data_IF_594470573286
#
_entry.id   IF_594470573286
#
_cell.length_a   1.000
_cell.length_b   1.000
_cell.length_c   1.000
_cell.angle_alpha   90.00
_cell.angle_beta   90.00
_cell.angle_gamma   90.00
#
_symmetry.space_group_name_H-M   'P 1'
#
loop_
_entity.id
_entity.type
_entity.pdbx_description
1 polymer ?
#
# COMPACT_ATOMS: atom_id res chain seq x y z
N UNK A 1 -6.52 27.35 -31.34
CA UNK A 1 -5.06 26.78 -30.37
C UNK A 1 -5.27 27.24 -28.33
N UNK A 2 -6.00 28.35 -27.86
CA UNK A 2 -6.26 28.44 -26.43
C UNK A 2 -6.93 26.88 -25.93
N UNK A 3 -7.90 26.38 -26.58
CA UNK A 3 -8.85 25.40 -25.91
C UNK A 3 -8.30 24.16 -25.92
N UNK A 4 -7.41 24.10 -27.12
CA UNK A 4 -6.93 22.63 -27.26
C UNK A 4 -5.38 22.95 -26.23
N UNK A 5 -4.65 23.67 -25.87
CA UNK A 5 -3.80 23.71 -24.94
C UNK A 5 -3.99 24.02 -23.68
N UNK A 6 -5.63 24.31 -23.20
CA UNK A 6 -6.13 23.91 -22.00
C UNK A 6 -6.62 22.22 -21.94
N UNK A 7 -7.04 21.92 -23.06
CA UNK A 7 -7.29 20.60 -23.13
C UNK A 7 -5.99 19.61 -22.74
N UNK A 8 -4.60 20.30 -23.14
CA UNK A 8 -3.79 19.33 -23.16
C UNK A 8 -3.09 19.53 -21.81
N UNK A 9 -3.23 20.29 -20.85
CA UNK A 9 -2.54 20.97 -19.45
C UNK A 9 -3.90 20.13 -18.75
N UNK A 10 -4.90 19.89 -18.83
CA UNK A 10 -5.89 19.00 -18.32
C UNK A 10 -5.59 18.01 -18.48
N UNK A 11 -5.30 17.49 -19.34
CA UNK A 11 -4.97 15.71 -20.06
C UNK A 11 -3.99 15.36 -19.48
N UNK A 12 -2.41 16.36 -19.80
CA UNK A 12 -1.48 15.93 -18.73
C UNK A 12 -1.58 16.11 -17.10
N UNK A 13 -2.63 17.04 -17.21
CA UNK A 13 -3.08 16.58 -15.47
C UNK A 13 -3.26 15.47 -15.18
N UNK A 14 -4.50 14.97 -15.55
CA UNK A 14 -5.40 14.16 -15.47
C UNK A 14 -4.08 12.71 -15.30
N UNK A 15 -3.72 12.30 -16.58
CA UNK A 15 -2.71 11.59 -16.64
C UNK A 15 -1.42 11.41 -15.15
N UNK A 16 -0.56 13.08 -14.80
CA UNK A 16 0.23 12.71 -13.65
C UNK A 16 -0.58 12.32 -12.34
N UNK A 17 -1.82 12.57 -12.05
CA UNK A 17 -2.48 12.44 -10.64
C UNK A 17 -3.10 10.66 -10.72
N UNK A 18 -3.45 10.26 -12.07
CA UNK A 18 -3.62 8.89 -11.95
C UNK A 18 -2.18 8.22 -11.86
N UNK A 19 -0.75 8.22 -12.62
CA UNK A 19 0.51 7.98 -11.91
C UNK A 19 0.89 8.52 -10.85
N UNK A 20 0.54 9.19 -9.98
CA UNK A 20 1.01 9.46 -8.43
C UNK A 20 -0.16 8.81 -7.73
N UNK A 21 -1.23 8.77 -8.11
CA UNK A 21 -2.55 7.41 -7.23
C UNK A 21 -1.47 6.27 -7.37
N UNK A 22 -1.63 5.67 -8.91
CA UNK A 22 -0.78 4.43 -8.73
C UNK A 22 0.49 4.19 -7.97
N UNK A 23 1.62 5.24 -8.01
CA UNK A 23 2.59 4.79 -7.42
C UNK A 23 2.08 5.06 -5.87
N UNK A 24 1.56 6.02 -5.12
CA UNK A 24 0.85 6.06 -3.66
C UNK A 24 0.57 4.66 -3.59
N UNK A 25 -0.17 4.07 -4.10
CA UNK A 25 -1.04 2.62 -4.47
C UNK A 25 0.31 1.47 -3.96
N UNK A 26 1.14 1.71 -5.05
CA UNK A 26 2.27 1.05 -4.68
C UNK A 26 3.58 0.77 -3.55
N UNK A 27 3.24 2.20 -3.27
CA UNK A 27 3.67 2.38 -2.23
C UNK A 27 3.54 1.82 -0.43
N UNK A 28 2.30 2.48 -0.69
CA UNK A 28 1.35 1.39 0.33
C UNK A 28 1.23 -0.35 0.79
N UNK A 29 1.53 -0.77 -0.36
CA UNK A 29 1.55 -2.12 -0.62
C UNK A 29 2.53 -2.71 -0.03
N UNK A 30 3.47 -1.57 -0.75
CA UNK A 30 4.95 -2.46 0.01
C UNK A 30 5.46 -2.12 1.31
N UNK A 31 4.91 -1.11 1.93
CA UNK A 31 4.87 -1.20 3.65
C UNK A 31 4.29 -1.93 4.04
N UNK A 32 3.11 -2.15 3.62
CA UNK A 32 1.99 -3.36 4.20
C UNK A 32 3.09 -4.63 4.07
N UNK A 33 3.04 -4.83 2.76
CA UNK A 33 4.02 -5.97 2.86
C UNK A 33 5.09 -6.19 3.96
N UNK A 34 6.02 -4.95 3.77
CA UNK A 34 6.88 -5.38 4.56
C UNK A 34 7.12 -5.74 6.34
N UNK A 35 5.92 -4.95 6.77
CA UNK A 35 5.43 -5.12 8.17
C UNK A 35 4.10 -6.17 8.08
N UNK A 36 3.96 -7.07 6.80
CA UNK A 36 3.25 -8.86 6.95
C UNK A 36 4.39 -9.49 7.24
N UNK A 37 5.69 -9.52 6.66
CA UNK A 37 6.54 -10.19 6.52
C UNK A 37 6.93 -10.15 7.45
N UNK A 38 7.77 -8.98 8.48
CA UNK A 38 8.49 -8.52 9.67
C UNK A 38 7.42 -9.37 10.55
N UNK A 39 6.07 -9.33 10.72
CA UNK A 39 5.07 -9.67 11.34
C UNK A 39 5.49 -11.50 11.44
N UNK A 40 5.63 -11.83 10.54
CA UNK A 40 5.25 -13.28 10.21
C UNK A 40 6.76 -14.00 10.49
N UNK A 41 7.79 -13.24 10.22
CA UNK A 41 9.17 -13.48 10.51
C UNK A 41 9.41 -13.88 11.82
N UNK A 42 9.21 -12.72 12.88
CA UNK A 42 9.66 -12.50 14.29
C UNK A 42 8.66 -13.65 15.31
N UNK A 43 7.23 -14.48 14.79
CA UNK A 43 6.35 -15.59 14.52
C UNK A 43 7.41 -16.76 14.65
N UNK A 44 7.64 -16.82 13.13
CA UNK A 44 8.38 -17.88 12.76
C UNK A 44 9.78 -18.08 13.33
N UNK A 45 10.31 -17.33 13.52
CA UNK A 45 11.72 -17.15 15.04
C UNK A 45 11.61 -17.51 15.98
N UNK A 46 10.13 -17.44 16.89
CA UNK A 46 9.56 -17.95 18.06
C UNK A 46 9.25 -19.28 17.96
N UNK A 47 8.37 -20.12 16.99
CA UNK A 47 7.81 -20.83 16.81
C UNK A 47 9.36 -22.05 16.55
N UNK A 48 10.79 -21.77 15.84
CA UNK A 48 11.54 -22.59 15.83
C UNK A 48 12.18 -22.38 17.29
N UNK A 49 12.31 -21.26 17.77
CA UNK A 49 12.78 -21.50 19.27
C UNK A 49 12.21 -22.51 20.38
N UNK A 50 11.14 -22.23 20.39
CA UNK A 50 10.37 -23.09 20.82
C UNK A 50 9.90 -24.38 20.38
N UNK A 51 10.00 -24.71 19.13
CA UNK A 51 10.23 -26.06 18.32
C UNK A 51 11.70 -26.95 18.93
N UNK A 52 12.99 -25.86 18.62
CA UNK A 52 14.38 -26.26 19.28
C UNK A 52 13.90 -26.85 20.64
N UNK A 53 13.53 -25.91 21.59
CA UNK A 53 13.23 -26.19 23.25
C UNK A 53 12.68 -27.78 23.31
N UNK A 54 11.55 -28.03 22.89
CA UNK A 54 10.87 -29.38 22.57
C UNK A 54 12.06 -30.34 22.21
N UNK A 55 12.33 -30.11 20.79
CA UNK A 55 13.19 -31.03 20.42
C UNK A 55 14.47 -31.75 21.51
N UNK A 56 15.32 -30.52 22.29
CA UNK A 56 15.92 -30.98 22.84
C UNK A 56 15.82 -32.11 23.76
N UNK A 57 14.45 -32.22 24.35
CA UNK A 57 14.28 -33.44 25.29
C UNK A 57 14.46 -33.00 26.47
N UNK A 58 15.29 -32.00 27.25
CA UNK A 58 15.04 -31.36 28.13
C UNK A 58 13.61 -30.98 28.91
N UNK A 59 12.58 -31.23 28.35
CA UNK A 59 11.30 -31.14 28.75
C UNK A 59 10.80 -32.25 28.84
N UNK A 60 11.43 -33.11 28.52
CA UNK A 60 10.38 -34.83 28.53
C UNK A 60 10.10 -35.33 30.14
N UNK A 61 11.27 -34.88 30.96
CA UNK A 61 11.36 -35.71 32.51
C UNK A 61 10.87 -33.82 33.37
N UNK A 62 9.51 -34.51 33.36
CA UNK A 62 8.61 -33.52 33.88
C UNK A 62 8.60 -33.08 35.30
N UNK A 63 9.28 -34.74 36.38
CA UNK A 63 9.68 -34.92 37.39
C UNK A 63 9.93 -33.78 38.20
N UNK A 64 11.07 -32.65 37.26
CA UNK A 64 11.85 -31.70 38.38
C UNK A 64 11.74 -30.83 37.30
N UNK A 65 10.70 -30.03 38.00
CA UNK A 65 9.98 -28.72 37.66
C UNK A 65 10.90 -27.77 38.20
N UNK A 66 11.81 -27.62 39.13
CA UNK A 66 12.77 -26.70 39.11
C UNK A 66 13.77 -26.64 38.09
N UNK A 67 14.08 -27.39 37.36
CA UNK A 67 15.23 -27.51 36.33
C UNK A 67 14.57 -26.89 35.07
N UNK A 68 13.33 -27.39 35.17
CA UNK A 68 12.35 -27.41 33.74
C UNK A 68 11.91 -25.27 34.23
N UNK A 69 11.75 -25.09 35.24
CA UNK A 69 11.86 -23.47 35.39
C UNK A 69 13.22 -22.42 35.31
N UNK A 70 14.19 -23.42 35.48
CA UNK A 70 15.32 -22.60 35.32
C UNK A 70 15.43 -22.41 33.54
N UNK A 71 15.16 -23.89 32.71
CA UNK A 71 15.10 -23.15 31.58
C UNK A 71 14.32 -22.74 31.34
N UNK A 72 12.75 -22.49 31.64
CA UNK A 72 11.77 -21.58 30.96
C UNK A 72 12.17 -20.16 31.35
N UNK A 73 12.86 -19.62 32.19
CA UNK A 73 13.29 -18.29 32.49
C UNK A 73 14.15 -18.04 31.76
N UNK A 74 15.19 -18.81 31.12
CA UNK A 74 16.15 -18.81 30.08
C UNK A 74 15.60 -18.35 28.90
N UNK A 75 14.69 -19.23 28.31
CA UNK A 75 13.80 -19.32 27.14
C UNK A 75 13.40 -17.53 27.52
N UNK A 76 12.41 -17.65 28.28
CA UNK A 76 11.62 -16.13 28.52
C UNK A 76 12.56 -14.73 28.58
N UNK A 77 13.91 -15.02 29.52
CA UNK A 77 14.84 -13.82 29.65
C UNK A 77 15.47 -13.58 28.20
N UNK A 78 15.37 -14.23 27.22
CA UNK A 78 15.78 -14.65 25.76
C UNK A 78 15.46 -13.74 24.79
N UNK A 79 14.09 -12.93 25.25
CA UNK A 79 13.35 -12.51 24.14
C UNK A 79 12.12 -11.36 24.86
N UNK A 80 12.30 -9.70 25.44
CA UNK A 80 11.50 -9.30 26.44
C UNK A 80 10.36 -9.52 26.24
N UNK A 81 9.34 -9.61 25.09
CA UNK A 81 7.98 -10.06 24.92
C UNK A 81 6.93 -10.88 25.14
N UNK A 82 8.19 -11.48 25.65
CA UNK A 82 7.70 -13.77 26.37
C UNK A 82 7.26 -12.93 27.89
N UNK A 83 5.85 -12.81 27.87
CA UNK A 83 5.16 -12.53 29.15
C UNK A 83 5.01 -14.04 29.59
N UNK A 84 4.78 -15.18 29.32
CA UNK A 84 5.09 -16.21 30.50
C UNK A 84 4.76 -17.14 29.85
N UNK A 85 6.22 -18.22 30.09
CA UNK A 85 5.96 -19.57 29.62
C UNK A 85 5.68 -20.56 30.58
N UNK A 86 5.66 -21.79 29.83
CA UNK A 86 5.08 -22.88 30.83
C UNK A 86 4.61 -24.02 30.33
N UNK A 87 4.98 -25.44 31.41
CA UNK A 87 4.17 -26.59 30.95
C UNK A 87 3.77 -26.82 31.84
N UNK A 88 2.43 -28.14 30.94
CA UNK A 88 1.72 -28.95 32.04
C UNK A 88 2.25 -30.18 31.87
N UNK A 89 0.80 -30.79 32.60
CA UNK A 89 0.64 -32.52 32.59
C UNK A 89 -0.23 -32.88 31.32
N UNK A 90 -0.45 -33.77 30.80
CA UNK A 90 -1.43 -34.04 30.03
C UNK A 90 -3.12 -34.37 30.30
N UNK A 91 -2.77 -33.57 31.57
CA UNK A 91 -4.29 -33.64 32.20
C UNK A 91 -4.60 -31.86 32.04
N UNK A 92 -3.47 -30.96 31.49
CA UNK A 92 -3.74 -29.83 31.64
C UNK A 92 -3.54 -29.15 32.51
N UNK A 93 -2.69 -29.18 33.92
CA UNK A 93 -1.98 -28.79 35.20
C UNK A 93 -0.92 -28.21 34.67
N UNK A 94 -0.89 -27.13 35.45
CA UNK A 94 0.75 -26.29 35.08
C UNK A 94 1.77 -27.00 36.13
N UNK A 95 2.88 -27.39 35.36
CA UNK A 95 3.82 -28.76 36.28
C UNK A 95 4.93 -27.31 36.66
N UNK A 96 5.70 -26.34 35.67
CA UNK A 96 6.70 -25.77 36.40
C UNK A 96 6.09 -24.16 35.29
N UNK A 97 6.80 -23.05 35.85
CA UNK A 97 6.45 -21.90 34.62
C UNK A 97 7.15 -21.12 34.83
N UNK A 98 7.51 -20.09 34.02
CA UNK A 98 8.27 -18.57 34.96
C UNK A 98 7.33 -17.78 35.91
N UNK A 99 8.38 -17.40 36.92
CA UNK A 99 7.96 -16.62 37.83
C UNK A 99 7.33 -17.32 38.79
N UNK A 100 7.13 -18.79 38.89
CA UNK A 100 6.04 -19.82 39.44
C UNK A 100 4.71 -18.96 38.99
N UNK A 101 4.27 -18.20 37.95
CA UNK A 101 2.89 -17.46 37.48
C UNK A 101 2.15 -19.29 36.85
N UNK A 102 1.02 -19.61 37.66
CA UNK A 102 0.29 -20.10 37.73
C UNK A 102 0.43 -21.76 37.36
N UNK A 103 1.21 -21.96 38.21
CA UNK A 103 2.05 -23.58 38.68
C UNK A 103 0.85 -24.02 39.51
N UNK A 104 0.42 -25.70 39.40
CA UNK A 104 -0.54 -26.09 39.85
C UNK A 104 -1.96 -26.15 39.59
N UNK A 105 -2.06 -24.57 38.84
CA UNK A 105 -3.12 -24.71 37.91
C UNK A 105 -3.67 -25.46 36.65
N UNK A 106 -5.12 -25.43 36.68
CA UNK A 106 -5.91 -25.75 35.62
C UNK A 106 -5.94 -25.36 34.39
N UNK A 107 -5.39 -25.62 33.33
CA UNK A 107 -5.29 -24.74 31.71
C UNK A 107 -6.26 -25.89 30.77
N UNK A 108 -6.97 -27.27 31.01
CA UNK A 108 -7.30 -27.89 30.01
C UNK A 108 -8.48 -27.09 29.39
N UNK A 109 -9.44 -26.22 29.60
CA UNK A 109 -10.54 -25.48 29.28
C UNK A 109 -9.88 -24.41 28.29
N UNK A 110 -8.57 -24.43 28.07
CA UNK A 110 -7.62 -23.10 27.50
C UNK A 110 -7.41 -23.57 25.60
N UNK A 111 -7.64 -22.54 24.79
CA UNK A 111 -7.53 -23.17 23.34
C UNK A 111 -6.49 -23.44 23.18
N UNK A 112 -5.05 -22.65 23.63
CA UNK A 112 -3.94 -23.08 23.17
C UNK A 112 -3.30 -24.46 24.24
N UNK A 113 -3.70 -25.19 24.83
CA UNK A 113 -3.94 -26.18 25.45
C UNK A 113 -5.06 -27.17 24.42
N UNK A 114 -5.79 -27.53 24.39
CA UNK A 114 -6.40 -28.13 23.61
C UNK A 114 -6.40 -28.26 22.18
N UNK A 115 -5.63 -27.12 21.29
CA UNK A 115 -4.88 -27.22 20.26
C UNK A 115 -3.12 -27.51 20.14
N UNK A 116 -3.34 -26.79 21.10
CA UNK A 116 -1.18 -27.29 21.95
C UNK A 116 -1.12 -29.19 21.58
N UNK A 117 -2.32 -30.26 22.33
CA UNK A 117 -2.09 -31.10 22.85
C UNK A 117 -1.70 -32.20 21.13
N UNK A 118 -2.41 -31.56 20.06
CA UNK A 118 -2.80 -32.31 18.47
C UNK A 118 -1.16 -31.64 17.60
N UNK A 119 -0.16 -30.79 17.96
CA UNK A 119 0.77 -30.33 16.98
C UNK A 119 1.26 -28.67 17.41
N UNK A 120 1.63 -28.23 16.79
CA UNK A 120 1.70 -26.55 17.03
C UNK A 120 0.69 -25.69 16.26
N UNK A 121 0.45 -25.01 17.31
CA UNK A 121 -0.52 -24.24 17.56
C UNK A 121 0.29 -22.58 17.63
N UNK A 122 -0.57 -21.80 17.13
CA UNK A 122 -0.68 -20.69 17.15
C UNK A 122 -1.84 -19.68 17.37
N UNK A 123 -2.50 -19.02 18.51
CA UNK A 123 -3.56 -18.41 18.46
C UNK A 123 -3.62 -16.79 17.66
N UNK A 124 -4.59 -16.65 17.13
CA UNK A 124 -4.72 -14.96 17.43
C UNK A 124 -4.72 -14.08 18.43
N UNK A 125 -4.08 -12.82 18.41
CA UNK A 125 -3.93 -11.82 19.93
C UNK A 125 -5.49 -11.93 20.24
N UNK A 126 -5.18 -12.17 21.41
CA UNK A 126 -6.12 -11.97 22.84
C UNK A 126 -5.97 -11.56 23.83
N UNK A 127 -6.84 -11.28 24.72
CA UNK A 127 -6.74 -11.30 26.16
C UNK A 127 -6.97 -12.41 27.13
N UNK A 128 -5.57 -12.65 27.56
CA UNK A 128 -5.24 -13.89 28.62
C UNK A 128 -6.42 -13.50 29.76
N UNK A 129 -7.10 -13.85 30.08
CA UNK A 129 -8.20 -13.53 31.26
C UNK A 129 -7.29 -14.32 32.37
N UNK A 130 -6.94 -15.06 32.44
CA UNK A 130 -5.80 -15.85 33.17
C UNK A 130 -4.69 -14.61 34.15
N UNK A 131 -4.11 -14.52 33.01
CA UNK A 131 -2.63 -14.05 33.36
C UNK A 131 -3.17 -12.58 33.02
N UNK A 132 -3.84 -11.60 32.76
CA UNK A 132 -3.80 -10.16 33.15
C UNK A 132 -4.65 -10.18 34.32
N UNK A 133 -5.03 -11.25 34.93
CA UNK A 133 -5.59 -10.96 36.54
C UNK A 133 -4.03 -10.97 37.01
N UNK A 134 -2.84 -11.03 36.51
CA UNK A 134 -1.57 -11.33 37.71
C UNK A 134 -0.44 -10.53 37.56
N UNK A 135 -0.51 -10.19 35.94
CA UNK A 135 0.29 -9.09 35.11
C UNK A 135 -0.27 -7.61 34.97
N UNK A 136 0.11 -6.68 35.52
CA UNK A 136 0.40 -5.19 35.01
C UNK A 136 0.76 -4.89 34.11
N UNK A 137 -0.52 -4.37 33.24
CA UNK A 137 0.18 -3.60 31.89
C UNK A 137 0.89 -2.23 32.17
N UNK A 138 1.13 -1.86 30.88
CA UNK A 138 1.21 -0.13 31.02
C UNK A 138 0.09 0.47 30.74
N UNK A 139 -0.11 1.87 32.04
CA UNK A 139 -1.19 2.49 31.82
C UNK A 139 -2.96 2.68 31.87
N UNK A 140 -2.98 0.92 32.05
CA UNK A 140 -4.41 0.47 31.93
C UNK A 140 -5.13 0.04 30.75
N UNK A 141 -4.34 -0.09 29.49
CA UNK A 141 -4.79 -1.05 28.98
C UNK A 141 -4.87 -2.01 28.59
N UNK A 142 -6.05 -3.22 28.44
CA UNK A 142 -5.96 -4.27 28.60
C UNK A 142 -4.44 -5.30 27.83
N UNK A 143 -4.12 -5.98 28.47
CA UNK A 143 -2.90 -7.17 28.14
C UNK A 143 -3.68 -7.99 27.05
N UNK A 144 -3.19 -7.78 26.08
CA UNK A 144 -3.00 -8.74 24.37
C UNK A 144 -1.87 -9.29 24.52
N UNK A 145 -2.76 -10.70 24.23
CA UNK A 145 -1.26 -11.72 23.87
C UNK A 145 -1.70 -12.24 22.48
N UNK A 146 -0.24 -13.01 21.77
CA UNK A 146 -0.22 -14.03 20.99
C UNK A 146 0.31 -15.11 21.97
N UNK A 147 -0.37 -16.66 21.42
CA UNK A 147 -0.05 -17.67 22.02
C UNK A 147 0.17 -18.91 21.03
N UNK A 148 1.53 -19.08 21.43
CA UNK A 148 2.33 -20.50 20.85
C UNK A 148 2.32 -21.51 21.83
N UNK A 149 1.36 -23.01 21.29
CA UNK A 149 1.50 -24.01 21.87
C UNK A 149 2.37 -25.00 21.32
N UNK A 150 2.82 -26.00 21.83
CA UNK A 150 3.49 -27.40 21.46
C UNK A 150 3.40 -28.56 22.01
N UNK A 151 3.17 -29.79 22.09
CA UNK A 151 2.95 -30.56 22.50
C UNK A 151 4.45 -31.29 22.96
N UNK A 152 4.53 -32.23 24.36
CA UNK A 152 5.41 -32.33 25.21
C UNK A 152 4.93 -33.85 24.56
N UNK A 153 5.77 -34.99 23.69
CA UNK A 153 6.07 -36.44 23.62
C UNK A 153 6.88 -37.26 24.20
N UNK A 154 6.43 -38.49 24.33
CA UNK A 154 7.44 -39.53 24.96
C UNK A 154 8.34 -39.87 24.04
N UNK A 155 8.80 -41.13 24.09
CA UNK A 155 9.49 -41.83 23.06
C UNK A 155 8.70 -42.84 22.35
N UNK A 156 7.56 -43.22 22.68
CA UNK A 156 6.29 -43.83 22.06
C UNK A 156 5.53 -43.05 21.10
N UNK A 157 5.26 -41.25 21.59
CA UNK A 157 4.60 -40.62 21.10
C UNK A 157 3.38 -40.39 21.67
N UNK A 158 3.30 -41.17 23.13
CA UNK A 158 2.28 -40.44 23.87
C UNK A 158 2.78 -38.91 24.19
N UNK A 159 1.49 -38.48 24.63
CA UNK A 159 1.15 -37.13 25.24
C UNK A 159 1.56 -37.07 27.14
N UNK A 160 2.56 -36.30 26.99
CA UNK A 160 3.43 -35.79 28.50
C UNK A 160 2.71 -34.70 28.93
N UNK A 161 2.46 -34.04 28.05
CA UNK A 161 1.85 -32.45 28.31
C UNK A 161 2.37 -31.52 27.21
N UNK A 162 2.18 -29.79 27.45
CA UNK A 162 2.12 -29.39 26.67
C UNK A 162 2.86 -28.03 27.02
N UNK A 163 3.97 -27.58 26.25
CA UNK A 163 4.84 -26.13 26.46
C UNK A 163 3.60 -24.88 25.77
N UNK A 164 3.37 -24.32 26.23
CA UNK A 164 2.69 -23.04 26.18
C UNK A 164 3.28 -21.34 26.47
N UNK A 165 3.05 -20.60 25.48
CA UNK A 165 4.16 -19.07 25.40
C UNK A 165 3.01 -18.26 25.33
N UNK A 166 2.83 -17.18 26.31
CA UNK A 166 1.85 -16.22 25.87
C UNK A 166 3.28 -15.08 25.89
N UNK A 167 2.91 -14.33 24.73
CA UNK A 167 3.49 -13.05 24.03
C UNK A 167 2.69 -12.06 23.96
N UNK A 168 3.24 -10.72 24.29
CA UNK A 168 2.66 -9.87 24.54
C UNK A 168 2.79 -9.09 22.92
N UNK A 169 1.81 -8.75 22.70
CA UNK A 169 1.50 -8.17 21.32
C UNK A 169 1.90 -6.87 21.18
N UNK A 170 2.57 -6.25 22.25
CA UNK A 170 3.57 -4.89 22.05
C UNK A 170 4.28 -4.67 20.67
N UNK A 171 5.19 -6.21 20.75
CA UNK A 171 6.35 -6.20 19.61
C UNK A 171 5.49 -5.54 18.53
N UNK A 172 4.43 -5.69 17.97
CA UNK A 172 3.43 -5.42 17.11
C UNK A 172 3.75 -3.72 16.49
N UNK A 173 4.24 -3.21 17.48
CA UNK A 173 4.57 -1.73 17.57
C UNK A 173 6.05 -1.40 16.89
N UNK A 174 6.65 -2.03 17.14
CA UNK A 174 8.33 -2.23 16.54
C UNK A 174 8.04 -2.46 15.51
N UNK A 175 7.59 -3.25 14.61
CA UNK A 175 7.29 -3.70 13.56
C UNK A 175 6.65 -2.72 12.62
N UNK A 176 5.71 -1.76 12.93
CA UNK A 176 5.12 -0.71 12.89
C UNK A 176 6.54 0.67 12.55
N UNK A 177 6.91 0.58 13.58
CA UNK A 177 8.44 1.48 13.71
C UNK A 177 9.49 1.14 13.02
N UNK A 178 9.48 -0.11 12.68
CA UNK A 178 10.31 -0.36 11.54
C UNK A 178 10.16 -0.38 10.09
N UNK A 179 9.00 0.01 9.64
CA UNK A 179 8.91 -0.15 8.60
C UNK A 179 8.28 1.43 8.13
N UNK A 180 8.03 1.95 9.31
CA UNK A 180 7.26 3.49 8.92
C UNK A 180 8.89 4.20 9.27
N UNK A 181 9.08 5.34 8.30
CA UNK A 181 9.59 6.44 8.65
C UNK A 181 9.28 7.84 8.82
N UNK A 182 9.80 8.64 9.65
CA UNK A 182 8.99 9.73 10.25
C UNK A 182 8.55 10.95 9.37
N UNK A 183 9.26 11.00 7.96
CA UNK A 183 8.36 11.36 6.89
C UNK A 183 7.20 11.07 6.29
N UNK A 184 7.08 9.67 6.72
CA UNK A 184 5.50 8.70 6.06
C UNK A 184 4.65 8.98 7.14
N UNK A 185 4.86 9.58 8.42
CA UNK A 185 4.04 9.33 9.29
C UNK A 185 3.83 10.90 9.73
N UNK A 186 4.43 11.31 8.86
CA UNK A 186 4.38 12.98 9.11
C UNK A 186 3.65 13.80 7.63
N UNK A 187 3.23 12.63 7.05
CA UNK A 187 2.68 12.40 5.46
C UNK A 187 1.27 11.96 5.36
N UNK A 188 0.98 11.94 6.82
CA UNK A 188 -0.21 11.34 7.38
C UNK A 188 -0.18 9.74 7.28
N UNK A 189 0.65 8.65 6.83
CA UNK A 189 0.80 6.85 6.46
C UNK A 189 0.59 6.11 7.85
N UNK A 190 -0.70 5.83 7.92
CA UNK A 190 -0.98 4.86 9.28
C UNK A 190 -0.54 3.44 8.55
N UNK A 191 -0.08 2.38 9.69
CA UNK A 191 0.07 1.32 9.65
C UNK A 191 -1.55 0.46 10.75
N UNK A 192 -1.88 -0.64 10.25
CA UNK A 192 -3.12 -1.43 11.13
C UNK A 192 -2.83 -2.87 10.82
N UNK A 193 -2.69 -3.56 11.59
CA UNK A 193 -2.68 -5.04 11.81
C UNK A 193 -4.29 -5.25 12.19
N UNK A 194 -4.52 -6.33 11.88
CA UNK A 194 -6.36 -6.70 11.94
C UNK A 194 -6.16 -8.31 11.97
N UNK A 195 -7.07 -8.93 12.93
CA UNK A 195 -7.04 -10.10 13.14
C UNK A 195 -7.99 -11.43 11.92
N UNK A 196 -7.95 -12.60 12.25
CA UNK A 196 -8.91 -13.18 11.34
C UNK A 196 -10.47 -12.83 11.28
N UNK A 197 -10.43 -12.41 12.64
CA UNK A 197 -12.06 -11.94 12.95
C UNK A 197 -12.52 -10.25 12.17
N UNK A 198 -11.33 -9.71 11.73
CA UNK A 198 -11.53 -8.40 11.45
C UNK A 198 -11.65 -7.12 12.91
N UNK A 199 -10.89 -7.65 13.29
CA UNK A 199 -10.75 -6.77 14.71
C UNK A 199 -9.19 -5.95 14.59
N UNK A 200 -9.48 -4.93 14.84
CA UNK A 200 -7.89 -3.90 14.65
C UNK A 200 -7.01 -4.24 15.85
N UNK A 201 -5.83 -5.26 15.97
CA UNK A 201 -4.73 -5.75 16.68
C UNK A 201 -3.70 -4.75 16.98
N UNK A 202 -3.72 -3.78 15.70
CA UNK A 202 -2.82 -3.01 15.76
C UNK A 202 -3.43 -1.82 15.17
N UNK A 203 -2.69 -0.06 15.55
CA UNK A 203 -3.56 0.65 14.76
C UNK A 203 -3.46 1.87 15.83
N UNK A 204 -4.35 3.04 15.23
CA UNK A 204 -4.19 4.47 15.70
C UNK A 204 -5.46 4.77 16.82
N UNK A 205 -4.91 5.68 18.03
CA UNK A 205 -5.89 5.14 18.92
C UNK A 205 -7.08 5.53 19.01
N UNK A 206 -8.15 4.91 19.51
CA UNK A 206 -9.27 4.78 18.92
C UNK A 206 -9.94 3.51 18.25
N UNK A 207 -9.08 3.32 17.41
CA UNK A 207 -9.38 1.99 16.86
C UNK A 207 -9.18 0.80 17.05
N UNK A 208 -8.25 0.61 17.89
CA UNK A 208 -7.81 -0.68 18.36
C UNK A 208 -9.04 -1.28 19.56
N UNK A 209 -8.79 -2.88 18.95
CA UNK A 209 -9.59 -3.88 19.39
C UNK A 209 -11.18 -3.43 18.80
N UNK A 210 -11.83 -2.44 17.83
CA UNK A 210 -13.20 -2.06 17.44
C UNK A 210 -12.85 -3.28 16.40
N UNK A 211 -13.93 -3.61 15.81
CA UNK A 211 -14.63 -4.55 14.16
C UNK A 211 -14.60 -3.54 13.31
N UNK A 212 -13.67 -3.75 12.67
CA UNK A 212 -14.14 -3.31 11.18
C UNK A 212 -14.96 -4.15 10.08
N UNK A 213 -15.76 -2.83 9.49
CA UNK A 213 -16.71 -3.49 8.18
C UNK A 213 -15.62 -4.50 7.20
N UNK A 214 -16.31 -5.49 7.02
CA UNK A 214 -15.27 -6.41 5.97
C UNK A 214 -15.10 -5.96 4.69
N UNK A 215 -15.94 -4.99 4.51
CA UNK A 215 -15.81 -4.20 3.23
C UNK A 215 -14.13 -2.82 3.14
N UNK A 216 -13.83 -3.06 4.69
CA UNK A 216 -12.67 -1.66 4.58
C UNK A 216 -11.63 -3.20 4.69
N UNK A 217 -11.37 -4.27 4.82
CA UNK A 217 -10.81 -5.39 5.15
C UNK A 217 -10.25 -5.72 3.73
N UNK A 218 -11.20 -5.87 3.31
CA UNK A 218 -12.02 -6.67 1.70
C UNK A 218 -10.55 -7.00 1.19
N UNK A 219 -9.94 -8.58 1.37
CA UNK A 219 -8.79 -9.24 0.99
C UNK A 219 -8.36 -9.08 -0.10
N UNK A 220 -7.48 -8.41 -0.39
CA UNK A 220 -6.54 -8.52 -1.63
C UNK A 220 -5.58 -9.58 -2.08
N UNK A 221 -6.43 -10.55 -1.20
CA UNK A 221 -5.76 -11.95 -1.98
C UNK A 221 -6.03 -12.47 -3.23
N UNK A 222 -4.55 -12.66 -3.79
CA UNK A 222 -4.37 -12.90 -5.35
C UNK A 222 -4.87 -12.36 -6.52
N UNK A 223 -4.85 -10.80 -6.18
CA UNK A 223 -4.76 -9.90 -7.17
C UNK A 223 -3.51 -9.83 -7.59
N UNK A 224 -2.94 -10.49 -8.75
CA UNK A 224 -1.83 -10.33 -9.43
C UNK A 224 -1.30 -8.62 -9.79
N UNK A 225 -1.70 -7.84 -9.80
CA UNK A 225 -1.04 -6.59 -8.99
C UNK A 225 -2.16 -5.89 -7.81
N UNK A 226 -1.07 -4.64 -6.70
CA UNK A 226 -1.21 -3.95 -6.19
C UNK A 226 -2.48 -3.34 -6.22
N UNK A 227 -3.63 -3.36 -5.23
CA UNK A 227 -4.92 -3.31 -5.47
C UNK A 227 -5.28 -2.05 -4.22
N UNK A 228 -5.50 -0.35 -4.46
CA UNK A 228 -5.87 0.44 -3.44
C UNK A 228 -6.94 1.07 -3.49
N UNK A 229 -7.88 0.98 -2.66
CA UNK A 229 -9.00 1.48 -2.60
C UNK A 229 -9.53 2.94 -1.72
N UNK A 230 -10.07 4.10 -2.17
CA UNK A 230 -10.42 4.85 -0.97
C UNK A 230 -11.82 5.04 -0.80
N UNK A 231 -11.93 4.99 0.52
CA UNK A 231 -12.71 4.58 1.55
C UNK A 231 -13.10 5.23 2.95
N UNK A 232 -14.41 5.36 2.93
CA UNK A 232 -14.74 6.20 4.28
C UNK A 232 -14.24 5.55 5.39
N UNK A 233 -13.58 5.73 6.66
CA UNK A 233 -13.17 4.98 8.33
C UNK A 233 -14.46 5.01 9.17
N UNK A 234 -13.52 4.61 10.31
CA UNK A 234 -15.33 5.00 11.52
C UNK A 234 -14.43 6.34 11.85
N UNK A 235 -13.73 7.20 11.42
CA UNK A 235 -13.27 8.71 12.31
C UNK A 235 -14.15 9.82 11.05
N UNK A 236 -15.05 8.89 9.77
CA UNK A 236 -15.44 9.92 8.96
C UNK A 236 -14.43 10.63 8.14
N UNK A 237 -13.58 10.31 7.77
CA UNK A 237 -12.38 10.27 7.09
C UNK A 237 -12.38 9.64 5.59
N UNK A 238 -12.13 10.21 4.83
CA UNK A 238 -11.78 9.64 3.55
C UNK A 238 -10.39 8.81 3.55
N UNK A 239 -9.79 7.59 3.25
CA UNK A 239 -8.20 7.12 3.06
C UNK A 239 -8.05 6.26 1.88
N UNK A 240 -7.20 6.69 1.45
CA UNK A 240 -6.48 5.50 0.55
C UNK A 240 -5.82 4.53 1.12
N UNK A 241 -5.99 3.23 0.61
CA UNK A 241 -5.78 2.23 1.79
C UNK A 241 -5.46 0.96 0.55
N UNK A 242 -4.52 0.12 1.00
CA UNK A 242 -4.06 -1.44 0.56
C UNK A 242 -4.18 -2.46 1.66
N UNK A 243 -4.17 -3.71 1.71
CA UNK A 243 -4.33 -4.35 2.27
C UNK A 243 -3.50 -5.57 1.84
N UNK A 244 -2.41 -6.27 3.13
CA UNK A 244 -1.76 -7.63 2.55
C UNK A 244 -2.12 -8.75 3.23
N UNK A 245 -2.67 -9.72 3.14
CA UNK A 245 -2.60 -10.70 4.00
C UNK A 245 -1.00 -11.41 4.36
N UNK A 246 -0.79 -11.90 5.70
CA UNK A 246 0.67 -12.14 6.43
C UNK A 246 0.46 -13.73 5.76
N UNK A 247 1.65 -13.98 4.96
CA UNK A 247 1.91 -15.01 4.00
C UNK A 247 2.57 -16.25 4.63
N UNK A 248 2.92 -16.10 6.22
CA UNK A 248 3.33 -17.13 6.14
C UNK A 248 5.15 -17.08 6.71
N UNK A 249 6.09 -17.98 6.88
CA UNK A 249 7.06 -17.89 7.17
C UNK A 249 7.40 -19.48 7.11
N UNK A 250 8.16 -20.15 6.38
CA UNK A 250 8.90 -21.43 6.83
C UNK A 250 8.16 -22.12 7.47
N UNK A 251 7.79 -23.18 8.69
CA UNK A 251 7.06 -23.97 8.90
C UNK A 251 5.65 -23.44 9.52
N UNK A 252 6.00 -21.98 9.71
CA UNK A 252 4.52 -21.16 10.39
C UNK A 252 3.61 -20.82 9.43
N UNK A 253 2.60 -20.99 9.23
CA UNK A 253 2.15 -21.12 8.07
C UNK A 253 1.10 -19.64 8.14
N UNK A 254 1.41 -18.80 8.84
CA UNK A 254 0.99 -17.61 9.41
C UNK A 254 -0.35 -17.57 10.31
N UNK A 255 -0.93 -16.89 10.90
CA UNK A 255 -2.03 -16.54 11.80
C UNK A 255 -3.42 -16.47 10.68
N UNK A 256 -3.09 -15.80 9.72
CA UNK A 256 -4.43 -15.17 8.85
C UNK A 256 -4.01 -13.70 8.58
N UNK A 257 -3.08 -12.87 9.95
CA UNK A 257 -3.59 -11.50 9.85
C UNK A 257 -3.25 -10.64 8.50
N UNK A 258 -4.10 -9.37 8.63
CA UNK A 258 -4.15 -8.68 7.05
C UNK A 258 -3.46 -6.88 8.10
N UNK A 259 -2.49 -7.04 7.02
CA UNK A 259 -2.02 -5.28 7.72
C UNK A 259 -1.98 -4.32 6.51
N UNK A 260 -2.79 -3.50 7.09
CA UNK A 260 -3.25 -2.07 6.32
C UNK A 260 -2.75 -1.30 6.40
N UNK A 261 -2.27 -0.26 5.45
CA UNK A 261 -1.40 0.32 5.34
C UNK A 261 -2.51 1.64 4.12
N UNK A 262 -2.78 2.44 5.20
CA UNK A 262 -3.67 3.94 4.43
C UNK A 262 -2.92 4.92 4.84
N UNK A 263 -3.87 6.35 3.96
CA UNK A 263 -3.42 7.20 3.94
C UNK A 263 -4.79 8.44 3.26
N UNK A 264 -4.49 9.48 4.29
CA UNK A 264 -5.50 10.89 4.20
C UNK A 264 -6.13 10.83 2.92
N UNK A 265 -6.62 11.19 2.58
CA UNK A 265 -7.35 11.95 0.64
C UNK A 265 -6.98 13.69 0.95
N UNK A 266 -6.83 14.47 2.74
CA UNK A 266 -6.42 15.01 2.68
C UNK A 266 -4.91 15.91 2.14
N UNK A 267 -4.26 15.38 2.75
CA UNK A 267 -2.80 15.17 2.41
C UNK A 267 -2.54 14.71 0.82
N UNK A 268 -2.93 13.69 0.13
CA UNK A 268 -2.75 13.73 -1.24
C UNK A 268 -3.51 14.60 -2.14
N UNK A 269 -4.23 15.62 -2.10
CA UNK A 269 -5.09 16.53 -2.50
C UNK A 269 -4.67 18.16 -2.38
N UNK A 270 -3.68 18.38 -1.55
CA UNK A 270 -2.86 19.68 -1.08
C UNK A 270 -2.13 19.73 -2.37
N UNK A 271 -1.30 18.85 -2.34
CA UNK A 271 -0.11 19.20 -2.85
C UNK A 271 -0.02 19.13 -4.67
N UNK A 272 -1.63 18.60 -4.89
CA UNK A 272 -2.17 18.52 -6.51
C UNK A 272 -2.27 20.02 -6.84
N UNK A 273 -3.39 20.95 -6.06
CA UNK A 273 -3.27 22.22 -6.35
C UNK A 273 -2.71 23.01 -6.42
N UNK A 274 -1.24 23.04 -6.24
CA UNK A 274 0.02 23.84 -6.16
C UNK A 274 0.31 23.50 -7.61
N UNK A 275 0.51 22.53 -8.00
CA UNK A 275 0.67 21.93 -9.12
C UNK A 275 0.02 22.67 -10.30
N UNK A 276 -1.20 22.69 -10.01
CA UNK A 276 -2.27 22.97 -11.11
C UNK A 276 -2.08 24.72 -11.28
N UNK A 277 -1.98 25.30 -9.88
CA UNK A 277 -2.13 26.31 -9.82
C UNK A 277 -0.80 27.19 -10.53
N UNK A 278 0.70 26.35 -10.56
CA UNK A 278 1.88 26.70 -11.28
C UNK A 278 1.32 26.19 -12.73
N UNK A 279 0.89 25.39 -12.97
CA UNK A 279 0.38 25.24 -14.73
C UNK A 279 -0.42 25.96 -15.33
N UNK A 280 -1.45 26.84 -14.17
CA UNK A 280 -2.08 27.72 -14.67
C UNK A 280 -0.95 28.92 -15.26
N UNK A 281 -0.56 29.11 -13.74
CA UNK A 281 0.27 30.29 -14.29
C UNK A 281 1.21 30.09 -15.39
N UNK A 282 1.71 29.38 -15.45
CA UNK A 282 2.96 28.88 -16.72
C UNK A 282 2.35 28.86 -17.94
N UNK A 283 1.13 28.55 -18.13
CA UNK A 283 0.25 29.04 -19.27
C UNK A 283 -0.12 29.89 -19.52
N UNK A 284 -0.52 30.77 -18.27
CA UNK A 284 -0.87 32.11 -18.37
C UNK A 284 0.33 33.12 -19.15
N UNK A 285 1.14 32.81 -18.32
CA UNK A 285 2.37 33.57 -18.98
C UNK A 285 3.07 33.31 -20.48
N UNK A 286 2.91 32.11 -20.83
CA UNK A 286 3.08 31.64 -22.23
C UNK A 286 2.32 32.17 -22.96
N UNK A 287 0.88 32.46 -22.76
CA UNK A 287 -0.18 33.16 -23.17
C UNK A 287 0.06 34.35 -23.77
N UNK A 288 0.86 35.32 -22.61
CA UNK A 288 1.29 36.38 -22.76
C UNK A 288 2.08 36.97 -23.31
N UNK A 289 3.42 36.05 -23.13
CA UNK A 289 4.73 35.83 -24.04
C UNK A 289 3.84 35.99 -25.76
N UNK A 290 3.70 34.94 -26.45
CA UNK A 290 3.08 34.59 -27.75
C UNK A 290 2.25 35.85 -27.93
N UNK A 291 0.98 36.46 -27.23
CA UNK A 291 0.55 37.70 -27.34
C UNK A 291 1.22 38.67 -27.85
N UNK A 292 2.08 38.60 -26.69
CA UNK A 292 3.07 39.98 -26.88
C UNK A 292 3.67 40.34 -28.34
N UNK A 293 4.08 39.00 -28.32
CA UNK A 293 4.94 38.83 -29.79
C UNK A 293 4.42 39.18 -31.15
N UNK A 294 3.15 38.42 -31.13
CA UNK A 294 2.08 38.25 -32.09
C UNK A 294 1.37 39.92 -32.39
N UNK A 295 1.24 40.73 -31.40
CA UNK A 295 1.38 42.67 -31.18
C UNK A 295 2.21 42.85 -31.71
N UNK A 296 3.69 43.17 -31.35
CA UNK A 296 4.45 43.79 -31.61
C UNK A 296 4.93 43.50 -33.12
N UNK A 297 5.20 42.74 -33.52
CA UNK A 297 4.82 41.76 -34.97
C UNK A 297 3.96 42.67 -35.90
N UNK A 298 2.35 42.48 -35.56
CA UNK A 298 1.36 43.06 -36.15
C UNK A 298 1.55 44.96 -35.99
N UNK A 299 2.23 45.49 -34.99
CA UNK A 299 2.62 47.03 -34.88
C UNK A 299 3.86 47.15 -35.77
N UNK A 300 4.97 46.90 -35.98
CA UNK A 300 6.06 46.40 -36.66
C UNK A 300 5.58 46.48 -37.94
N UNK A 301 4.66 45.42 -38.89
CA UNK A 301 4.27 45.37 -40.02
C UNK A 301 3.36 46.88 -40.23
N UNK A 302 2.44 47.12 -39.46
CA UNK A 302 1.52 48.68 -39.57
C UNK A 302 2.71 49.50 -39.52
N UNK A 303 3.76 50.07 -39.22
CA UNK A 303 4.22 50.67 -39.39
C UNK A 303 5.25 50.92 -40.66
N UNK A 304 5.44 49.84 -40.88
CA UNK A 304 6.67 49.54 -42.22
C UNK A 304 5.42 50.24 -43.54
N UNK A 305 4.39 50.05 -43.49
CA UNK A 305 2.89 50.67 -44.52
C UNK A 305 2.51 52.13 -44.54
N UNK A 306 3.21 52.95 -43.55
CA UNK A 306 2.88 54.19 -43.18
C UNK A 306 3.62 55.06 -44.44
N UNK A 307 4.71 54.94 -44.78
CA UNK A 307 5.69 55.98 -45.82
C UNK A 307 5.36 55.41 -47.01
N UNK A 308 4.16 55.44 -48.13
CA UNK A 308 3.88 54.64 -49.62
C UNK A 308 2.95 55.45 -49.91
N UNK A 309 2.48 57.27 -50.09
CA UNK A 309 1.43 57.68 -50.79
C UNK A 309 2.03 59.02 -51.05
N UNK A 310 2.22 59.80 -52.17
CA UNK A 310 1.95 60.70 -52.17
C UNK A 310 1.25 60.76 -53.72
N UNK A 311 -0.15 61.34 -53.90
CA UNK A 311 -1.03 61.88 -55.03
C UNK A 311 -0.45 62.55 -56.18
N UNK A 312 -1.27 62.61 -57.18
CA UNK A 312 -1.02 63.65 -58.90
C UNK A 312 -0.84 62.74 -59.53
N UNK A 313 -1.24 62.92 -60.93
CA UNK A 313 -2.51 63.51 -61.06
C UNK A 313 -3.19 62.58 -62.68
N UNK A 314 -4.23 63.53 -62.69
CA UNK A 314 -4.76 62.86 -63.84
C UNK A 314 -5.20 63.74 -65.34
N UNK A 315 -4.36 63.66 -66.64
CA UNK A 315 -4.37 64.56 -67.23
C UNK A 315 -4.86 63.30 -68.90
N UNK A 316 -5.60 63.93 -69.72
CA UNK A 316 -5.72 63.18 -71.04
C UNK A 316 -5.24 63.90 -72.40
N UNK A 317 -4.81 63.15 -73.18
CA UNK A 317 -4.96 64.31 -74.44
C UNK A 317 -4.53 62.84 -75.22
N UNK A 318 -5.14 62.89 -76.84
CA UNK A 318 -5.74 62.14 -78.05
C UNK A 318 -4.21 62.42 -78.90
N UNK A 319 -3.46 61.23 -79.53
CA UNK A 319 -3.96 61.33 -81.37
C UNK A 319 -2.68 60.50 -81.90
N UNK A 320 -3.13 59.06 -82.54
CA UNK A 320 -2.90 59.10 -83.86
C UNK A 320 -1.19 58.65 -84.43
N UNK A 321 -0.97 57.77 -85.77
CA UNK A 321 -0.19 57.36 -86.12
C UNK A 321 1.19 56.68 -85.47
N UNK A 322 1.81 55.16 -86.33
CA UNK A 322 1.29 54.65 -87.89
C UNK A 322 1.75 53.39 -88.24
N UNK A 323 1.11 52.58 -88.62
CA UNK A 323 1.82 51.51 -89.75
C UNK A 323 2.19 50.56 -88.93
N UNK A 324 1.54 49.13 -89.38
CA UNK A 324 2.32 47.92 -90.47
C UNK A 324 3.48 47.97 -90.23
N UNK A 325 4.19 46.57 -89.86
CA UNK A 325 3.42 45.17 -90.58
C UNK A 325 4.19 43.89 -89.93
N UNK A 326 3.55 42.44 -90.52
CA UNK A 326 2.84 41.78 -92.09
C UNK A 326 2.33 40.60 -91.28
N UNK A 327 1.53 39.48 -92.06
CA UNK A 327 0.99 38.50 -92.48
C UNK A 327 0.58 36.96 -91.18
N UNK A 328 -0.20 36.93 -91.52
CA UNK A 328 -0.81 35.60 -90.93
C UNK A 328 -0.52 34.55 -92.10
N UNK A 329 -0.79 33.30 -92.40
CA UNK A 329 -1.86 32.12 -91.26
C UNK A 329 -1.11 31.06 -90.10
N UNK A 330 -1.19 29.72 -90.41
CA UNK A 330 -2.38 28.70 -89.97
C UNK A 330 -2.43 27.54 -89.36
N UNK A 331 -3.18 26.62 -89.23
CA UNK A 331 -4.67 26.49 -89.55
C UNK A 331 -4.74 25.05 -88.76
N UNK A 332 -6.09 24.67 -88.15
CA UNK A 332 -6.87 23.37 -87.99
C UNK A 332 -6.54 22.30 -87.49
N UNK A 333 -7.01 21.73 -86.68
CA UNK A 333 -8.34 21.74 -86.11
C UNK A 333 -8.97 19.87 -85.36
N UNK A 334 -10.27 20.36 -84.35
CA UNK A 334 -10.66 19.37 -83.55
C UNK A 334 -9.65 17.89 -82.64
N UNK A 335 -10.85 17.04 -81.90
CA UNK A 335 -10.40 16.73 -80.46
C UNK A 335 -10.27 15.31 -80.48
N UNK A 336 -11.31 14.49 -79.79
CA UNK A 336 -10.86 13.88 -78.28
C UNK A 336 -11.27 12.62 -78.38
N UNK A 337 -10.73 12.09 -77.05
CA UNK A 337 -11.30 10.70 -76.48
C UNK A 337 -11.74 10.43 -74.79
N UNK A 338 -12.23 9.43 -74.63
CA UNK A 338 -12.57 8.71 -72.91
C UNK A 338 -11.63 7.13 -73.14
N UNK A 339 -11.83 6.95 -72.30
CA UNK A 339 -11.34 5.39 -71.99
C UNK A 339 -11.16 5.57 -70.47
N UNK A 340 -11.04 4.81 -69.58
CA UNK A 340 -11.70 4.13 -69.19
C UNK A 340 -10.75 2.51 -69.86
N UNK A 341 -10.29 1.17 -68.91
CA UNK A 341 -10.81 0.72 -67.87
C UNK A 341 -10.09 0.40 -66.44
N UNK A 342 -9.87 -1.36 -66.67
CA UNK A 342 -9.85 -1.40 -64.61
C UNK A 342 -8.47 -2.33 -64.21
N UNK A 343 -8.74 -2.95 -63.14
CA UNK A 343 -7.92 -3.51 -62.06
C UNK A 343 -6.80 -3.61 -61.93
N UNK A 344 -5.97 -4.59 -60.51
CA UNK A 344 -7.06 -5.71 -59.57
C UNK A 344 -6.04 -5.08 -58.24
N UNK A 345 -6.54 -6.05 -57.45
CA UNK A 345 -6.17 -6.92 -56.24
C UNK A 345 -4.51 -6.13 -55.55
N UNK A 346 -4.13 -6.58 -54.12
CA UNK A 346 -5.17 -7.22 -53.29
C UNK A 346 -4.32 -7.27 -52.33
N UNK A 347 -4.90 -8.23 -50.59
CA UNK A 347 -4.61 -8.20 -49.44
C UNK A 347 -3.50 -8.98 -49.43
N UNK A 348 -2.89 -8.83 -48.20
CA UNK A 348 -2.39 -9.63 -47.46
C UNK A 348 -2.05 -9.41 -45.83
#
# INVERSE_FOLDING_TARGET
>A
MFAAAAACVLWLGAVAEGEAQQQRVLSLNSLARQAAIQLDHGMAERVSQLTDVVASGDLRSLHHSPSIRELLERVKGSWAPYAWIGVTDAAGRVVAASGGLLEANDVSARPWFQHGCGGLFVGDVHEAALLASRLRGPEGEPLRFVDIALPLLDADGGLLGVLGAHIFWDWAKQVEQSVLSSSQEASGIELLIISVDDQVLLGPPGLQGTLLEPSLTAKVTHATQPSGSVREWPDGRFYLSTAVVAPGEGNFHGVGWTVVARQPLAHTTQNTRDVVLIALAAGACLFLLIGGVTWLLLRRARSSRGVGCAPLEVQQSQAASSRLSRDTPASVAWPPRRQQDPRQRGSH
#
